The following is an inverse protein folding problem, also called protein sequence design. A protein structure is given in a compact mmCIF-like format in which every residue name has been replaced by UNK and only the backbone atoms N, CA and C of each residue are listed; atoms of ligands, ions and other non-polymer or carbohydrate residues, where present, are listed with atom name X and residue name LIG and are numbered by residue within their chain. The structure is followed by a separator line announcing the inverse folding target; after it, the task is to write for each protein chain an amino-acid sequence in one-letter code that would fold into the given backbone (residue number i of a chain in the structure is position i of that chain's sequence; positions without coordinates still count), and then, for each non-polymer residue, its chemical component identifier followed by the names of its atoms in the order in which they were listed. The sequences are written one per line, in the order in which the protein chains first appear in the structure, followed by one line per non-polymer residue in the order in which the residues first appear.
data_IF_821941782558
#
_entry.id   IF_821941782558
#
_cell.length_a   1.000
_cell.length_b   1.000
_cell.length_c   1.000
_cell.angle_alpha   90.00
_cell.angle_beta   90.00
_cell.angle_gamma   90.00
#
_symmetry.space_group_name_H-M   'P 1'
#
loop_
_entity.id
_entity.type
_entity.pdbx_description
1 polymer ?
#
# COMPACT_ATOMS: atom_id res chain seq x y z
N UNK A 1 9.48 27.05 -10.53
CA UNK A 1 8.76 25.60 -10.45
C UNK A 1 9.24 24.36 -10.24
N UNK A 2 10.38 23.82 -11.19
CA UNK A 2 11.88 22.96 -11.92
C UNK A 2 12.26 22.94 -10.67
N UNK A 3 12.83 23.06 -9.75
CA UNK A 3 13.98 23.25 -8.77
C UNK A 3 12.92 22.65 -7.57
N UNK A 4 11.44 23.47 -7.34
CA UNK A 4 10.34 22.78 -6.05
C UNK A 4 10.14 21.08 -6.45
N UNK A 5 9.50 21.20 -7.72
CA UNK A 5 9.38 19.83 -8.25
C UNK A 5 10.20 19.02 -7.93
N UNK A 6 11.36 19.30 -8.27
CA UNK A 6 12.56 18.45 -8.17
C UNK A 6 13.14 18.10 -6.74
N UNK A 7 12.37 19.09 -5.87
CA UNK A 7 13.00 18.50 -4.38
C UNK A 7 11.35 17.57 -3.77
N UNK A 8 10.61 17.66 -4.18
CA UNK A 8 9.38 17.45 -3.65
C UNK A 8 9.59 15.79 -4.41
N UNK A 9 9.90 15.60 -5.85
CA UNK A 9 10.33 14.50 -5.91
C UNK A 9 11.61 13.66 -5.41
N UNK A 10 12.78 14.50 -5.40
CA UNK A 10 13.53 13.65 -4.35
C UNK A 10 13.31 13.45 -3.03
N UNK A 11 12.39 14.07 -2.26
CA UNK A 11 12.40 13.83 -1.08
C UNK A 11 10.83 12.86 -1.35
N UNK A 12 9.96 12.17 -2.01
CA UNK A 12 8.92 11.54 -2.59
C UNK A 12 10.02 10.17 -2.82
N UNK A 13 11.23 10.05 -3.79
CA UNK A 13 12.37 9.00 -3.90
C UNK A 13 12.83 8.63 -3.01
N UNK A 14 13.20 9.40 -1.90
CA UNK A 14 14.25 8.78 -1.07
C UNK A 14 13.62 8.42 0.50
N UNK A 15 11.88 8.63 0.73
CA UNK A 15 11.66 8.28 1.65
C UNK A 15 10.59 7.44 1.63
N UNK A 16 9.29 7.70 0.59
CA UNK A 16 8.44 7.12 0.54
C UNK A 16 8.53 6.10 -0.73
N UNK A 17 9.63 5.95 -1.53
CA UNK A 17 9.96 4.85 -2.28
C UNK A 17 10.72 3.58 -1.73
N UNK A 18 11.59 4.28 -0.92
CA UNK A 18 12.58 3.27 0.28
C UNK A 18 11.36 2.55 1.10
N UNK A 19 9.87 3.30 1.95
CA UNK A 19 9.39 2.76 2.59
C UNK A 19 8.61 1.78 1.86
N UNK A 20 8.10 2.33 0.48
CA UNK A 20 7.14 1.32 -0.27
C UNK A 20 8.21 0.26 -0.75
N UNK A 21 9.11 -0.05 -0.97
CA UNK A 21 10.28 -0.99 -1.14
C UNK A 21 10.50 -1.65 0.22
N UNK A 22 10.77 -1.35 1.15
CA UNK A 22 10.31 -1.94 2.19
C UNK A 22 8.82 -2.47 2.61
N UNK A 23 7.39 -1.88 2.10
CA UNK A 23 6.79 -2.51 2.60
C UNK A 23 6.56 -4.48 1.55
N UNK A 24 7.17 -3.70 0.40
CA UNK A 24 7.23 -5.24 -0.49
C UNK A 24 7.77 -6.21 -0.33
N UNK A 25 9.15 -5.58 0.37
CA UNK A 25 10.40 -6.58 0.77
C UNK A 25 9.96 -7.81 2.19
N UNK A 26 9.18 -6.56 2.94
CA UNK A 26 8.46 -7.55 4.12
C UNK A 26 7.32 -8.08 3.77
N UNK A 27 6.87 -8.48 2.71
CA UNK A 27 5.68 -8.97 2.78
C UNK A 27 6.01 -10.25 1.97
N UNK A 28 7.19 -9.96 0.47
CA UNK A 28 7.76 -11.23 0.00
C UNK A 28 8.92 -11.89 1.12
N UNK A 29 9.79 -11.28 1.85
CA UNK A 29 10.02 -12.15 2.95
C UNK A 29 9.22 -13.10 4.05
N UNK A 30 7.94 -12.72 4.19
CA UNK A 30 6.92 -13.73 5.10
C UNK A 30 6.03 -14.93 3.70
N UNK A 31 5.94 -14.49 2.52
CA UNK A 31 5.68 -15.31 1.76
C UNK A 31 6.95 -16.75 1.41
N UNK A 32 8.10 -15.99 1.25
CA UNK A 32 8.58 -16.82 1.07
C UNK A 32 9.59 -17.87 2.44
N UNK A 33 9.30 -17.17 3.74
CA UNK A 33 9.44 -18.02 5.17
C UNK A 33 8.41 -18.72 5.34
N UNK A 34 7.39 -18.59 4.83
CA UNK A 34 5.83 -19.37 4.78
C UNK A 34 6.12 -20.79 3.55
N UNK A 35 6.95 -20.41 2.57
CA UNK A 35 6.82 -21.64 1.88
C UNK A 35 8.22 -22.63 2.17
N UNK A 36 9.05 -21.70 3.19
CA UNK A 36 10.47 -22.60 3.63
C UNK A 36 10.14 -23.06 5.35
N UNK A 37 9.07 -23.40 5.54
CA UNK A 37 9.12 -23.67 7.02
C UNK A 37 7.71 -24.37 6.62
N UNK A 38 7.43 -25.77 7.33
CA UNK A 38 6.21 -26.42 7.65
C UNK A 38 5.44 -26.13 8.79
N UNK A 39 5.92 -25.23 9.39
CA UNK A 39 5.32 -24.76 10.69
C UNK A 39 4.55 -24.21 10.33
N UNK A 40 3.76 -23.53 9.30
CA UNK A 40 3.22 -22.89 8.74
C UNK A 40 1.72 -23.28 8.08
N UNK A 41 1.25 -24.67 8.88
CA UNK A 41 0.48 -25.06 7.82
C UNK A 41 -1.19 -24.65 7.81
N UNK A 42 -1.77 -24.20 8.35
CA UNK A 42 -2.52 -22.77 8.24
C UNK A 42 -2.14 -21.82 7.17
N UNK A 43 -1.18 -22.07 6.00
CA UNK A 43 -0.96 -21.02 4.96
C UNK A 43 -0.63 -22.17 3.82
N UNK A 44 -1.35 -22.90 3.52
CA UNK A 44 -1.28 -23.96 2.99
C UNK A 44 -1.74 -23.40 1.37
N UNK A 45 -2.60 -22.27 1.30
CA UNK A 45 -2.93 -21.59 -0.10
C UNK A 45 -1.92 -21.18 -0.79
N UNK A 46 -1.05 -20.57 -0.04
CA UNK A 46 -0.54 -19.85 0.12
C UNK A 46 0.80 -20.38 -0.61
N UNK A 47 1.18 -21.66 0.23
CA UNK A 47 1.88 -22.66 -0.61
C UNK A 47 2.02 -23.51 -2.00
N UNK A 48 0.78 -23.39 -2.36
CA UNK A 48 0.30 -24.72 -3.48
C UNK A 48 0.18 -23.17 -4.52
N UNK A 49 -0.21 -21.99 -4.05
CA UNK A 49 -0.25 -20.87 -5.25
C UNK A 49 1.46 -20.83 -5.90
N UNK A 50 1.66 -20.76 -7.39
CA UNK A 50 2.77 -20.40 -7.88
C UNK A 50 3.67 -19.25 -6.79
N UNK A 51 5.09 -19.62 -7.00
CA UNK A 51 5.96 -18.12 -5.96
C UNK A 51 5.61 -16.88 -7.19
N UNK A 52 5.53 -16.58 -8.48
CA UNK A 52 5.42 -15.84 -9.22
C UNK A 52 3.79 -14.90 -8.89
N UNK A 53 3.07 -15.43 -9.06
CA UNK A 53 1.58 -14.97 -8.95
C UNK A 53 1.55 -14.58 -7.20
N UNK A 54 2.60 -15.47 -5.96
CA UNK A 54 2.19 -14.85 -4.85
C UNK A 54 2.79 -13.56 -4.52
N UNK A 55 4.17 -13.56 -4.99
CA UNK A 55 4.67 -12.15 -5.10
C UNK A 55 4.19 -10.87 -5.67
N UNK A 56 4.06 -11.24 -6.78
CA UNK A 56 2.55 -10.12 -6.92
C UNK A 56 1.44 -9.63 -6.60
N UNK A 57 1.06 -10.74 -6.42
CA UNK A 57 -0.39 -10.19 -4.88
C UNK A 57 0.15 -9.37 -4.08
N UNK A 58 1.32 -10.15 -3.63
CA UNK A 58 2.13 -9.34 -2.43
C UNK A 58 2.43 -8.18 -2.47
N UNK A 59 2.88 -7.93 -3.75
CA UNK A 59 3.62 -6.63 -4.10
C UNK A 59 2.40 -5.47 -4.10
N UNK A 60 1.12 -5.97 -4.60
CA UNK A 60 -0.14 -5.31 -4.75
C UNK A 60 -0.65 -4.91 -3.67
N UNK A 61 -0.84 -5.96 -2.57
CA UNK A 61 -0.96 -5.59 -1.36
C UNK A 61 -0.47 -5.19 -0.65
N UNK A 62 0.99 -5.04 -0.60
CA UNK A 62 1.92 -3.66 0.22
C UNK A 62 1.53 -2.39 -0.59
N UNK A 63 2.00 -2.13 -1.77
CA UNK A 63 1.75 -1.09 -2.47
C UNK A 63 0.39 -0.59 -2.22
N UNK A 64 -0.90 -1.61 -2.33
CA UNK A 64 -2.11 -1.00 -1.98
C UNK A 64 -2.61 -0.33 -1.07
N UNK A 65 -1.89 -0.87 -0.04
CA UNK A 65 -2.33 -0.59 1.56
C UNK A 65 -1.09 0.57 1.67
N UNK A 66 0.18 0.74 1.43
CA UNK A 66 0.94 2.18 1.22
C UNK A 66 0.32 3.46 1.03
N UNK A 67 -0.40 3.20 -0.21
CA UNK A 67 -0.70 4.05 -1.01
C UNK A 67 -2.30 4.39 -0.42
N UNK A 68 -3.45 3.78 0.03
CA UNK A 68 -3.91 4.04 1.52
C UNK A 68 -4.20 4.50 2.29
N UNK A 69 -2.64 4.30 3.33
CA UNK A 69 -2.68 5.14 4.43
C UNK A 69 -1.96 6.32 3.64
N UNK A 70 -0.98 6.57 3.18
CA UNK A 70 -0.84 8.02 2.65
C UNK A 70 -1.86 8.75 2.07
N UNK A 71 -2.78 8.16 1.17
CA UNK A 71 -4.25 8.87 0.91
C UNK A 71 -5.06 9.47 2.10
N UNK A 72 -5.40 8.36 2.81
CA UNK A 72 -6.15 8.64 3.99
C UNK A 72 -5.55 9.83 5.17
N UNK A 73 -4.14 9.80 5.58
CA UNK A 73 -3.90 10.41 5.93
C UNK A 73 -3.94 11.71 5.24
N UNK A 74 -3.62 12.64 4.21
CA UNK A 74 -3.78 13.90 3.28
C UNK A 74 -5.42 13.75 3.60
N UNK A 75 -6.05 12.95 3.38
CA UNK A 75 -7.55 13.67 3.56
C UNK A 75 -8.06 13.77 4.76
N UNK A 76 -7.52 13.42 5.91
CA UNK A 76 -7.57 13.58 6.89
C UNK A 76 -6.82 14.56 7.83
N UNK A 77 -5.93 15.08 7.03
CA UNK A 77 -5.40 16.25 7.81
C UNK A 77 -5.88 17.49 6.81
N UNK A 78 -6.12 17.30 6.13
CA UNK A 78 -6.89 18.66 4.83
C UNK A 78 -6.54 19.80 5.87
N UNK A 79 -7.95 19.93 7.43
CA UNK A 79 -7.74 20.58 7.90
C UNK A 79 -6.99 21.56 8.57
N UNK A 80 -6.22 20.33 8.89
CA UNK A 80 -4.68 21.20 9.81
C UNK A 80 -3.67 22.13 8.48
N UNK A 81 -3.42 20.96 7.04
CA UNK A 81 -2.72 21.30 6.44
C UNK A 81 -2.78 22.81 5.61
N UNK A 82 -4.17 22.83 5.81
CA UNK A 82 -4.85 24.29 5.03
C UNK A 82 -4.72 25.33 6.15
N UNK A 83 -4.04 25.18 7.69
CA UNK A 83 -3.41 25.77 8.24
C UNK A 83 -1.59 26.26 8.51
N UNK A 84 -1.48 25.11 8.01
CA UNK A 84 0.16 24.59 8.55
C UNK A 84 0.76 24.50 7.43
N UNK A 85 0.17 23.79 6.46
CA UNK A 85 0.80 23.45 5.28
C UNK A 85 0.22 23.79 3.51
N UNK A 86 -0.30 25.35 3.37
CA UNK A 86 -1.11 25.53 2.22
C UNK A 86 -0.53 24.83 0.58
N UNK A 87 0.21 24.69 1.04
CA UNK A 87 1.06 24.15 -0.26
C UNK A 87 0.96 22.98 -0.81
N UNK A 88 0.26 21.86 0.32
CA UNK A 88 -0.19 20.60 -0.02
C UNK A 88 -0.56 20.40 -1.15
N UNK A 89 -1.02 19.48 -1.81
CA UNK A 89 -1.73 19.23 -2.90
C UNK A 89 -3.89 19.23 -2.71
N UNK A 90 -4.11 18.94 -1.80
CA UNK A 90 -5.21 18.95 -1.47
C UNK A 90 -5.62 20.29 -0.78
N UNK A 91 -5.12 21.24 0.28
CA UNK A 91 -5.25 22.38 0.26
C UNK A 91 -4.64 23.01 -0.83
N UNK A 92 -3.86 23.29 -1.80
CA UNK A 92 -3.30 24.05 -2.38
C UNK A 92 -4.70 23.84 -3.80
N UNK A 93 -5.43 22.77 -3.72
CA UNK A 93 -6.96 22.84 -4.62
C UNK A 93 -5.83 22.45 -6.22
N UNK A 94 -5.17 21.87 -6.42
CA UNK A 94 -4.23 20.68 -6.61
C UNK A 94 -4.96 19.62 -7.26
N UNK A 95 -5.55 18.89 -6.11
CA UNK A 95 -6.56 17.69 -6.21
C UNK A 95 -7.57 18.08 -5.54
N UNK A 96 -8.90 17.63 -5.92
CA UNK A 96 -9.87 17.79 -5.37
C UNK A 96 -10.24 16.69 -4.36
N UNK A 97 -10.82 16.62 -3.03
CA UNK A 97 -10.74 16.37 -1.90
C UNK A 97 -12.05 14.72 -2.39
N UNK A 98 -12.64 14.95 -3.29
CA UNK A 98 -13.42 13.59 -4.49
C UNK A 98 -12.38 13.03 -4.49
N UNK A 99 -11.37 13.61 -5.42
CA UNK A 99 -10.80 12.66 -5.83
C UNK A 99 -9.51 11.70 -5.02
N UNK A 100 -9.11 12.74 -3.45
CA UNK A 100 -8.83 11.83 -2.66
C UNK A 100 -8.89 10.47 -2.19
N UNK A 101 -10.20 11.07 -1.63
CA UNK A 101 -11.47 10.05 -1.29
C UNK A 101 -11.19 8.53 -2.24
N UNK A 102 -11.71 9.00 -3.65
CA UNK A 102 -11.85 7.63 -4.63
C UNK A 102 -9.71 6.90 -4.78
N UNK A 103 -8.81 7.93 -4.54
CA UNK A 103 -7.91 7.02 -4.43
C UNK A 103 -7.53 6.63 -3.14
N UNK A 104 -7.87 6.59 -2.38
CA UNK A 104 -7.88 6.19 -1.07
C UNK A 104 -8.67 4.96 -1.08
N UNK A 105 -9.87 5.04 -1.42
CA UNK A 105 -11.00 3.77 -1.30
C UNK A 105 -10.25 2.93 -2.43
N UNK A 106 -10.48 3.51 -3.45
CA UNK A 106 -9.77 2.42 -4.76
C UNK A 106 -8.41 1.51 -4.40
N UNK A 107 -7.61 2.25 -3.75
CA UNK A 107 -6.22 1.74 -3.09
C UNK A 107 -6.22 0.29 -2.04
N UNK A 108 -7.59 0.62 -1.45
CA UNK A 108 -8.13 -0.27 -0.39
C UNK A 108 -8.58 -1.59 -0.94
N UNK A 109 -9.33 -1.70 -1.46
CA UNK A 109 -10.02 -2.25 -2.44
C UNK A 109 -9.35 -2.58 -2.98
N UNK A 110 -8.39 -2.82 -4.25
CA UNK A 110 -6.86 -3.15 -4.63
C UNK A 110 -6.38 -4.05 -3.54
N UNK A 111 -5.74 -3.20 -2.49
CA UNK A 111 -5.33 -4.15 -1.29
C UNK A 111 -5.96 -5.76 -0.90
N UNK A 112 -7.35 -5.35 -0.08
CA UNK A 112 -7.89 -6.52 0.08
C UNK A 112 -8.43 -7.52 -1.30
N UNK A 113 -8.55 -7.24 -2.32
CA UNK A 113 -9.17 -7.91 -3.28
C UNK A 113 -7.73 -9.07 -3.60
N UNK A 114 -6.61 -8.42 -3.39
CA UNK A 114 -5.34 -9.18 -3.76
C UNK A 114 -4.90 -9.76 -2.78
N UNK A 115 -5.16 -9.50 -1.75
CA UNK A 115 -5.17 -10.23 0.07
C UNK A 115 -5.67 -11.30 0.16
N UNK A 116 -7.18 -11.45 -0.36
CA UNK A 116 -7.77 -12.17 -0.66
C UNK A 116 -7.49 -13.11 -1.91
N UNK A 117 -6.66 -13.37 -2.89
CA UNK A 117 -6.41 -13.84 -3.50
C UNK A 117 -5.16 -15.07 -3.16
N UNK A 118 -4.38 -14.22 -2.02
CA UNK A 118 -3.42 -14.65 -1.35
C UNK A 118 -4.07 -16.21 -0.58
N UNK A 119 -5.31 -16.14 0.21
CA UNK A 119 -5.57 -16.72 1.06
C UNK A 119 -7.34 -17.03 1.17
N UNK A 120 -8.38 -17.61 1.21
CA UNK A 120 -9.27 -17.90 1.27
C UNK A 120 -9.80 -17.65 2.97
N UNK A 121 -10.69 -16.83 3.68
CA UNK A 121 -11.31 -17.00 4.97
C UNK A 121 -11.93 -18.04 5.52
N UNK A 122 -11.54 -19.37 5.03
CA UNK A 122 -12.10 -20.86 5.00
C UNK A 122 -12.09 -21.80 5.93
N UNK A 123 -11.45 -22.00 6.71
CA UNK A 123 -10.96 -22.86 8.01
C UNK A 123 -11.35 -22.81 9.00
N UNK A 124 -12.16 -21.75 9.89
CA UNK A 124 -12.83 -21.13 10.84
C UNK A 124 -13.99 -20.87 10.72
N UNK A 125 -15.09 -21.04 9.95
CA UNK A 125 -16.26 -20.78 10.23
C UNK A 125 -17.05 -22.12 9.57
N UNK A 126 -16.13 -23.43 9.55
CA UNK A 126 -17.00 -24.15 9.69
C UNK A 126 -16.43 -25.54 10.98
#
# INVERSE_FOLDING_TARGET
MRRLFLRLLTAVQLTRLTMAFGAVSDIWFVILLTRASDEYVGLAEVKHMGLVPALIAGAVVAVGLFAYGAALNDVLDVRHDTTFSPERPIPAGRIKLSQAIVVTVGSLIVAVLAGAALGRWGKYIT
#
